data_IF_227627695413
#
_entry.id   IF_227627695413
#
_cell.length_a   1.000
_cell.length_b   1.000
_cell.length_c   1.000
_cell.angle_alpha   90.00
_cell.angle_beta   90.00
_cell.angle_gamma   90.00
#
_symmetry.space_group_name_H-M   'P 1'
#
loop_
_entity.id
_entity.type
_entity.pdbx_description
1 polymer ?
#
# COMPACT_ATOMS: atom_id res chain seq x y z
N UNK A 1 19.90 40.41 -75.49
CA UNK A 1 19.78 40.71 -73.91
C UNK A 1 18.56 39.84 -73.46
N UNK A 2 18.86 38.83 -73.11
CA UNK A 2 18.32 38.28 -72.80
C UNK A 2 18.68 37.77 -70.96
N UNK A 3 17.78 37.79 -69.95
CA UNK A 3 17.99 37.64 -68.67
C UNK A 3 16.91 35.81 -68.90
N UNK A 4 18.17 35.09 -68.30
CA UNK A 4 17.28 34.16 -67.29
C UNK A 4 16.98 34.13 -65.79
N UNK A 5 15.52 33.87 -65.72
CA UNK A 5 14.88 34.15 -64.41
C UNK A 5 15.54 32.59 -64.07
N UNK A 6 16.48 32.25 -62.93
CA UNK A 6 16.60 30.98 -62.31
C UNK A 6 15.40 31.21 -61.43
N UNK A 7 14.80 30.26 -61.19
CA UNK A 7 13.38 29.40 -59.83
C UNK A 7 14.13 29.16 -59.06
N UNK A 8 14.23 29.78 -58.05
CA UNK A 8 14.25 28.56 -56.75
C UNK A 8 13.33 28.04 -56.22
N UNK A 9 13.37 26.42 -56.21
CA UNK A 9 12.68 25.65 -55.34
C UNK A 9 13.13 25.48 -54.59
N UNK A 10 11.89 26.47 -53.29
CA UNK A 10 11.67 25.84 -51.83
C UNK A 10 11.61 24.70 -51.20
N UNK A 11 12.57 23.71 -51.15
CA UNK A 11 11.85 22.17 -50.61
C UNK A 11 11.85 22.37 -48.50
N UNK A 12 10.19 22.96 -48.77
CA UNK A 12 9.58 22.46 -47.56
C UNK A 12 9.65 21.21 -47.13
N UNK A 13 10.74 20.76 -46.08
CA UNK A 13 10.45 19.32 -45.56
C UNK A 13 9.76 19.33 -44.00
N UNK A 14 8.10 19.34 -44.20
CA UNK A 14 7.54 18.89 -43.15
C UNK A 14 7.70 18.20 -42.17
N UNK A 15 8.71 18.79 -40.91
CA UNK A 15 9.01 17.56 -39.79
C UNK A 15 7.23 17.46 -39.03
N UNK A 16 6.75 16.64 -39.87
CA UNK A 16 5.63 15.62 -39.05
C UNK A 16 6.01 15.36 -37.67
N UNK A 17 5.77 16.64 -36.52
CA UNK A 17 5.96 16.25 -34.93
C UNK A 17 4.81 15.43 -34.95
N UNK A 18 4.67 14.03 -34.79
CA UNK A 18 3.79 13.15 -34.33
C UNK A 18 4.02 13.66 -32.71
N UNK A 19 2.81 14.41 -32.52
CA UNK A 19 2.49 14.42 -30.82
C UNK A 19 2.18 12.79 -30.49
N UNK A 20 2.80 12.33 -29.98
CA UNK A 20 2.03 11.00 -29.52
C UNK A 20 1.15 11.32 -27.96
N UNK A 21 -0.04 11.12 -28.14
CA UNK A 21 -0.88 11.54 -27.15
C UNK A 21 -0.53 10.87 -26.36
N UNK A 22 -0.20 10.81 -25.03
CA UNK A 22 0.34 10.09 -24.06
C UNK A 22 -0.86 10.07 -23.39
N UNK A 23 -1.81 9.18 -23.87
CA UNK A 23 -3.08 8.21 -23.11
C UNK A 23 -2.72 8.11 -21.81
N UNK A 24 -3.40 9.25 -20.89
CA UNK A 24 -3.16 7.94 -19.46
C UNK A 24 -3.73 6.87 -18.78
N UNK A 25 -2.58 6.01 -18.72
CA UNK A 25 -2.51 4.71 -18.48
C UNK A 25 -3.83 4.44 -17.46
N UNK A 26 -4.39 3.82 -17.58
CA UNK A 26 -5.80 4.09 -17.21
C UNK A 26 -5.30 2.86 -15.88
N UNK A 27 -5.00 3.43 -14.62
CA UNK A 27 -4.56 2.91 -13.10
C UNK A 27 -5.88 1.79 -13.12
N UNK A 28 -5.18 0.70 -13.27
CA UNK A 28 -6.19 -0.91 -12.84
C UNK A 28 -5.85 -0.95 -11.54
N UNK A 29 -6.74 -1.19 -10.35
CA UNK A 29 -6.78 -1.16 -9.23
C UNK A 29 -8.05 -2.32 -9.15
N UNK A 30 -7.90 -2.72 -7.86
CA UNK A 30 -9.37 -3.03 -7.29
C UNK A 30 -9.27 -2.44 -5.79
N UNK A 31 -10.64 -2.14 -5.18
CA UNK A 31 -10.96 -2.29 -3.71
C UNK A 31 -12.31 -3.52 -3.21
N UNK A 32 -11.53 -3.97 -1.80
CA UNK A 32 -12.87 -5.02 -1.49
C UNK A 32 -12.30 -4.95 0.01
N UNK A 33 -13.84 -4.94 0.89
CA UNK A 33 -13.43 -4.66 2.05
C UNK A 33 -15.31 -4.91 2.81
N UNK A 34 -15.31 -3.93 4.02
CA UNK A 34 -16.74 -4.39 4.35
C UNK A 34 -16.62 -2.98 4.76
N UNK A 35 -17.43 -1.91 5.22
CA UNK A 35 -17.63 -0.38 5.81
C UNK A 35 -19.43 -0.87 6.87
N UNK A 36 -19.30 -0.19 7.82
CA UNK A 36 -20.45 -0.50 8.83
C UNK A 36 -20.69 -1.43 9.46
N UNK A 37 -19.47 -2.55 9.88
CA UNK A 37 -19.60 -3.68 10.53
C UNK A 37 -19.44 -3.14 11.85
N UNK A 38 -20.32 -4.34 12.65
CA UNK A 38 -20.79 -4.24 13.97
C UNK A 38 -20.40 -5.38 14.30
N UNK A 39 -18.63 -5.73 14.40
CA UNK A 39 -18.48 -6.64 14.71
C UNK A 39 -17.76 -6.48 16.28
N UNK A 40 -18.35 -6.86 17.02
CA UNK A 40 -17.39 -7.29 18.71
C UNK A 40 -16.06 -7.98 18.69
N UNK A 41 -15.12 -7.20 19.07
CA UNK A 41 -13.51 -7.90 19.05
C UNK A 41 -14.14 -8.92 20.66
N UNK A 42 -13.97 -9.88 20.76
CA UNK A 42 -14.38 -10.74 22.45
C UNK A 42 -13.22 -10.27 23.45
N UNK A 43 -12.63 -10.04 24.13
CA UNK A 43 -12.00 -9.29 25.11
C UNK A 43 -11.18 -10.87 25.70
N UNK A 44 -9.52 -10.39 25.28
CA UNK A 44 -8.67 -11.68 25.63
C UNK A 44 -8.86 -12.87 25.24
N UNK A 45 -9.45 -12.63 24.23
CA UNK A 45 -9.82 -14.20 23.16
C UNK A 45 -8.75 -13.75 22.05
N UNK A 46 -7.88 -14.75 22.16
CA UNK A 46 -7.45 -15.13 20.67
C UNK A 46 -7.50 -15.39 19.48
N UNK A 47 -8.96 -16.63 19.81
CA UNK A 47 -9.41 -16.58 18.64
C UNK A 47 -9.97 -15.36 18.12
N UNK A 48 -9.94 -14.11 18.09
CA UNK A 48 -10.72 -13.28 17.37
C UNK A 48 -11.79 -13.11 16.57
N UNK A 49 -12.08 -12.24 16.02
CA UNK A 49 -12.96 -12.21 14.65
C UNK A 49 -12.18 -12.39 13.11
N UNK A 50 -12.46 -12.96 12.37
CA UNK A 50 -12.11 -13.53 11.21
C UNK A 50 -13.12 -12.72 9.82
N UNK A 51 -12.56 -12.16 9.39
CA UNK A 51 -13.71 -11.77 7.43
C UNK A 51 -12.87 -11.66 6.77
N UNK A 52 -13.51 -13.01 5.68
CA UNK A 52 -13.06 -12.86 4.28
C UNK A 52 -14.27 -12.04 3.36
N UNK A 53 -13.23 -12.05 1.88
CA UNK A 53 -13.40 -11.67 0.98
C UNK A 53 -12.98 -12.36 -0.05
N UNK A 54 -13.59 -12.64 -1.16
CA UNK A 54 -13.47 -13.17 -2.51
C UNK A 54 -12.95 -12.72 -3.50
N UNK A 55 -11.95 -12.14 -4.30
CA UNK A 55 -11.90 -12.17 -5.30
C UNK A 55 -12.04 -12.68 -6.89
N UNK A 56 -11.97 -12.27 -7.81
CA UNK A 56 -11.99 -13.19 -9.08
C UNK A 56 -12.50 -12.51 -10.44
N UNK A 57 -11.99 -13.06 -11.22
CA UNK A 57 -11.74 -11.72 -12.71
C UNK A 57 -10.87 -10.70 -13.03
N UNK A 58 -10.16 -10.64 -11.52
CA UNK A 58 -9.28 -8.95 -11.67
C UNK A 58 -7.86 -9.42 -12.37
N UNK A 59 -8.00 -8.13 -13.44
CA UNK A 59 -6.74 -8.12 -14.08
C UNK A 59 -5.43 -6.96 -13.85
N UNK A 60 -5.04 -6.89 -12.46
CA UNK A 60 -4.36 -5.93 -11.89
C UNK A 60 -2.95 -6.33 -12.34
N UNK A 61 -1.83 -5.15 -12.99
CA UNK A 61 -0.96 -5.49 -13.38
C UNK A 61 -0.03 -5.97 -11.99
N UNK A 62 1.01 -6.98 -11.84
CA UNK A 62 2.01 -7.51 -11.46
C UNK A 62 2.98 -6.82 -11.64
N UNK A 63 4.19 -6.10 -10.39
CA UNK A 63 3.32 -5.89 -9.06
C UNK A 63 2.34 -5.00 -9.26
N UNK A 64 2.01 -4.94 -8.03
CA UNK A 64 0.84 -3.64 -7.57
C UNK A 64 0.98 -3.43 -5.70
N UNK A 65 0.98 -1.83 -5.77
CA UNK A 65 0.82 -1.44 -4.78
C UNK A 65 -0.97 -1.31 -3.97
N UNK A 66 -0.17 -1.93 -1.87
CA UNK A 66 -1.31 -2.31 -1.67
C UNK A 66 -1.33 -1.26 -0.26
N UNK A 67 -2.75 -0.96 0.10
CA UNK A 67 -3.56 -0.23 1.17
C UNK A 67 -4.30 -1.20 1.59
N UNK A 68 -4.11 -1.39 3.33
CA UNK A 68 -5.17 -1.85 3.90
C UNK A 68 -5.82 -0.86 4.97
N UNK A 69 -7.37 -0.58 5.10
CA UNK A 69 -7.66 0.34 6.15
C UNK A 69 -8.47 -0.50 6.95
N UNK A 70 -7.98 -0.06 8.50
CA UNK A 70 -8.72 -1.02 9.50
C UNK A 70 -9.32 0.05 10.46
N UNK A 71 -10.54 -0.40 11.21
CA UNK A 71 -11.10 0.77 12.03
C UNK A 71 -11.71 -0.21 13.03
N UNK A 72 -11.03 -0.18 14.46
CA UNK A 72 -11.77 -0.51 15.51
C UNK A 72 -12.00 0.70 16.47
N UNK A 73 -13.52 0.68 17.02
CA UNK A 73 -14.06 1.67 17.66
C UNK A 73 -14.02 1.40 19.28
N UNK A 74 -13.90 1.88 20.19
CA UNK A 74 -14.14 1.29 21.30
C UNK A 74 -15.41 1.59 22.01
N UNK A 75 -15.64 0.15 23.11
CA UNK A 75 -17.24 -0.13 23.42
C UNK A 75 -16.52 0.28 25.06
N UNK A 76 -17.51 0.51 26.16
CA UNK A 76 -17.44 0.73 27.23
C UNK A 76 -16.66 1.58 27.91
N UNK A 77 -15.16 1.01 28.35
CA UNK A 77 -13.90 1.69 29.10
C UNK A 77 -13.02 2.04 27.75
N UNK A 78 -13.12 1.66 26.73
CA UNK A 78 -11.86 1.98 25.60
C UNK A 78 -11.71 0.02 25.16
N UNK A 79 -10.77 0.67 23.81
CA UNK A 79 -10.43 -0.54 23.22
C UNK A 79 -8.96 -0.47 23.28
N UNK A 80 -8.00 -0.52 24.46
CA UNK A 80 -6.50 -0.23 24.34
C UNK A 80 -5.75 -1.00 22.95
N UNK A 81 -5.07 0.25 22.47
CA UNK A 81 -4.42 -0.57 20.84
C UNK A 81 -3.22 -1.22 21.63
N UNK A 82 -2.76 -1.37 22.55
CA UNK A 82 -1.36 -2.05 22.69
C UNK A 82 -2.21 -3.54 22.84
N UNK A 83 -3.33 -4.45 22.55
CA UNK A 83 -3.84 -5.33 22.83
C UNK A 83 -4.70 -5.96 21.51
N UNK A 84 -4.41 -5.54 20.88
CA UNK A 84 -4.43 -5.95 19.48
C UNK A 84 -3.77 -6.30 18.41
N UNK A 85 -4.11 -7.74 18.15
CA UNK A 85 -3.20 -8.38 17.16
C UNK A 85 -4.09 -8.34 15.90
N UNK A 86 -3.62 -8.05 14.59
CA UNK A 86 -4.39 -7.88 13.38
C UNK A 86 -3.97 -8.20 12.26
N UNK A 87 -3.67 -9.34 11.19
CA UNK A 87 -3.31 -9.23 10.08
C UNK A 87 -4.03 -9.47 9.24
N UNK A 88 -3.39 -9.64 7.90
CA UNK A 88 -3.99 -9.36 6.44
C UNK A 88 -3.19 -10.99 5.69
N UNK A 89 -4.11 -11.98 5.21
CA UNK A 89 -3.91 -12.84 4.78
C UNK A 89 -4.37 -13.00 3.04
N UNK A 90 -3.37 -13.26 2.19
CA UNK A 90 -3.97 -13.84 1.12
C UNK A 90 -3.52 -15.41 0.24
N UNK A 91 -4.48 -15.94 -0.15
CA UNK A 91 -4.49 -17.01 -0.90
C UNK A 91 -4.85 -17.10 -2.33
N UNK A 92 -4.59 -17.26 -3.10
CA UNK A 92 -4.97 -17.57 -4.30
C UNK A 92 -5.61 -18.27 -4.98
N UNK A 93 -6.37 -18.54 -5.84
CA UNK A 93 -7.44 -18.90 -6.06
C UNK A 93 -7.14 -20.53 -6.47
N UNK A 94 -5.81 -20.62 -6.94
CA UNK A 94 -5.27 -22.47 -6.79
C UNK A 94 -5.16 -22.68 -5.46
N UNK A 95 -4.79 -21.89 -4.49
CA UNK A 95 -4.41 -22.24 -2.83
C UNK A 95 -3.25 -22.69 -3.00
N UNK A 96 -2.14 -22.50 -4.16
CA UNK A 96 -0.76 -22.99 -4.41
C UNK A 96 0.27 -22.05 -3.19
N UNK A 97 0.19 -20.61 -3.45
CA UNK A 97 0.39 -19.52 -2.43
C UNK A 97 -0.27 -18.62 -1.98
N UNK A 98 0.25 -18.07 -0.72
CA UNK A 98 -0.05 -17.38 0.63
C UNK A 98 0.78 -16.82 1.05
N UNK A 99 0.19 -15.62 1.44
CA UNK A 99 0.95 -14.84 1.79
C UNK A 99 0.45 -13.99 3.38
N UNK A 100 1.02 -13.10 3.97
CA UNK A 100 0.39 -12.82 5.34
C UNK A 100 1.51 -11.37 5.14
N UNK A 101 0.68 -10.16 5.73
CA UNK A 101 0.94 -9.05 6.35
C UNK A 101 0.60 -8.90 7.59
N UNK A 102 1.11 -8.69 8.93
CA UNK A 102 0.96 -8.39 10.05
C UNK A 102 0.83 -6.82 9.74
N UNK A 103 -0.13 -6.46 10.67
CA UNK A 103 -0.80 -5.50 10.24
C UNK A 103 -0.57 -4.50 11.59
N UNK A 104 -1.07 -5.14 12.98
CA UNK A 104 -0.65 -4.89 14.11
C UNK A 104 -0.40 -5.86 15.14
N UNK A 105 0.79 -5.60 16.28
CA UNK A 105 1.11 -6.60 16.67
C UNK A 105 1.20 -5.93 18.21
N UNK A 106 0.29 -5.55 19.20
CA UNK A 106 0.50 -5.42 20.28
C UNK A 106 1.13 -4.21 19.95
N UNK A 107 0.87 -2.94 19.75
CA UNK A 107 1.74 -1.84 19.81
C UNK A 107 2.07 -0.91 20.73
N UNK A 108 3.01 -0.38 20.61
CA UNK A 108 3.67 -0.20 21.54
C UNK A 108 4.51 -1.21 22.98
N UNK A 109 4.30 -2.25 22.71
CA UNK A 109 4.76 -3.09 23.46
C UNK A 109 6.53 -3.42 23.19
N UNK A 110 7.42 -3.05 24.43
CA UNK A 110 8.20 -3.05 24.56
C UNK A 110 9.37 -3.88 25.43
N UNK A 111 10.27 -4.39 25.92
CA UNK A 111 10.88 -5.00 27.12
C UNK A 111 10.31 -4.18 28.64
N UNK A 112 10.28 -2.77 28.58
CA UNK A 112 9.46 -1.94 29.33
C UNK A 112 8.30 -1.65 29.77
N UNK A 113 7.74 -2.15 28.64
CA UNK A 113 6.41 -2.08 28.89
C UNK A 113 5.10 -3.17 27.90
N UNK A 114 5.18 -3.98 28.48
CA UNK A 114 4.68 -5.31 27.91
C UNK A 114 3.26 -5.45 27.38
N UNK A 115 2.58 -4.43 27.92
CA UNK A 115 1.06 -4.37 27.65
C UNK A 115 1.19 -3.45 26.63
N UNK A 116 1.82 -2.72 25.98
CA UNK A 116 1.78 -1.42 24.66
C UNK A 116 1.35 -0.44 25.55
N UNK A 117 0.44 0.34 24.12
CA UNK A 117 -0.42 1.44 24.39
C UNK A 117 -1.56 1.63 24.93
N UNK A 118 -2.11 2.49 25.84
CA UNK A 118 -3.51 2.20 26.12
C UNK A 118 -4.39 3.40 25.68
N UNK A 119 -4.14 3.69 24.56
CA UNK A 119 -4.93 4.66 23.79
C UNK A 119 -5.96 3.82 23.54
N UNK A 120 -7.08 4.50 23.14
CA UNK A 120 -8.49 3.70 22.66
C UNK A 120 -9.10 4.12 21.51
N UNK A 121 -8.91 2.92 20.66
CA UNK A 121 -9.59 2.63 19.59
C UNK A 121 -8.39 3.35 18.47
N UNK A 122 -8.98 2.68 17.19
CA UNK A 122 -8.15 3.40 15.72
C UNK A 122 -8.99 3.53 14.51
N UNK A 123 -8.40 4.63 13.66
CA UNK A 123 -8.78 4.27 12.14
C UNK A 123 -7.56 4.52 11.43
N UNK A 124 -6.72 3.56 10.57
CA UNK A 124 -5.66 3.48 10.52
C UNK A 124 -6.05 2.88 8.97
N UNK A 125 -4.57 3.67 7.99
CA UNK A 125 -4.78 2.98 6.45
C UNK A 125 -3.02 2.61 6.97
N UNK A 126 -2.55 1.25 6.36
CA UNK A 126 -1.75 0.87 6.11
C UNK A 126 -1.16 0.77 4.67
N UNK A 127 0.29 1.15 4.87
CA UNK A 127 0.75 1.32 3.11
C UNK A 127 2.27 0.96 3.79
N UNK A 128 2.93 -0.20 3.01
CA UNK A 128 4.59 0.50 3.29
C UNK A 128 5.03 0.89 2.60
N UNK A 129 4.97 2.41 1.90
CA UNK A 129 5.36 3.68 1.27
C UNK A 129 5.40 5.36 2.64
N UNK A 130 4.35 4.41 3.89
CA UNK A 130 4.61 5.20 4.80
C UNK A 130 5.66 5.62 5.48
N UNK A 131 5.56 6.56 6.50
CA UNK A 131 7.28 7.08 6.81
C UNK A 131 7.30 6.72 8.09
N UNK A 132 6.34 6.10 8.71
CA UNK A 132 6.23 5.71 10.27
C UNK A 132 5.76 4.34 10.62
N UNK A 133 6.29 3.79 10.97
CA UNK A 133 6.15 2.37 11.89
C UNK A 133 4.38 2.49 13.30
N UNK A 134 3.55 1.67 12.77
CA UNK A 134 2.50 2.18 13.58
C UNK A 134 2.73 1.58 15.16
N UNK A 135 3.92 0.65 15.34
CA UNK A 135 4.02 0.00 16.47
C UNK A 135 4.45 1.39 17.48
N UNK A 136 5.24 2.07 17.18
CA UNK A 136 5.67 3.43 17.71
C UNK A 136 4.91 4.75 17.41
N UNK A 137 3.79 4.39 17.04
CA UNK A 137 2.65 5.97 16.90
C UNK A 137 3.24 7.20 17.53
N UNK A 138 3.34 6.30 19.17
CA UNK A 138 3.19 7.69 20.50
C UNK A 138 4.56 8.12 19.98
N UNK A 139 5.63 7.32 19.84
CA UNK A 139 7.12 8.44 19.57
C UNK A 139 6.72 9.21 18.49
N UNK A 140 5.83 8.71 17.38
CA UNK A 140 5.90 9.46 15.76
C UNK A 140 5.04 11.22 16.10
N UNK A 141 4.27 10.49 16.95
CA UNK A 141 3.01 12.40 17.20
C UNK A 141 3.63 12.39 18.47
N UNK A 142 4.68 12.07 19.56
CA UNK A 142 4.91 13.05 20.40
C UNK A 142 4.27 12.96 21.73
N UNK A 143 3.71 11.99 21.80
CA UNK A 143 3.00 11.20 23.05
C UNK A 143 1.33 11.06 22.25
N UNK A 144 0.70 10.60 23.41
CA UNK A 144 -0.26 9.83 23.32
C UNK A 144 -1.55 10.66 22.68
N UNK A 145 -1.88 10.05 21.79
CA UNK A 145 -3.55 11.05 21.00
C UNK A 145 -4.34 11.48 22.20
N UNK A 146 -5.08 12.08 21.51
CA UNK A 146 -6.49 12.96 22.25
C UNK A 146 -7.87 12.27 21.67
N UNK A 147 -7.62 11.09 20.95
CA UNK A 147 -8.89 10.48 20.29
C UNK A 147 -8.43 8.90 19.85
N UNK A 148 -8.98 8.81 18.87
CA UNK A 148 -8.71 7.45 17.92
C UNK A 148 -7.31 7.97 17.55
N UNK A 149 -6.62 6.68 17.34
CA UNK A 149 -5.20 7.09 16.56
C UNK A 149 -6.14 6.89 14.60
N UNK A 150 -5.10 7.30 14.43
CA UNK A 150 -5.92 8.14 12.75
C UNK A 150 -4.61 7.82 11.59
N UNK A 151 -4.90 8.53 10.72
CA UNK A 151 -3.97 8.09 9.37
C UNK A 151 -3.34 7.40 8.83
N UNK A 152 -2.08 7.39 8.25
CA UNK A 152 -1.64 6.22 7.33
C UNK A 152 0.04 5.66 8.24
N UNK A 153 0.14 4.85 8.13
CA UNK A 153 1.45 3.68 8.89
C UNK A 153 1.68 3.07 7.91
N UNK A 154 2.87 2.85 8.02
CA UNK A 154 3.85 1.09 8.11
C UNK A 154 3.09 0.00 8.61
N UNK A 155 2.62 -1.45 8.42
CA UNK A 155 2.15 -2.23 8.87
C UNK A 155 2.83 -2.64 10.09
N UNK A 156 2.79 -3.27 11.04
CA UNK A 156 3.87 -3.32 11.98
C UNK A 156 4.40 -4.42 11.48
N UNK A 157 4.73 -5.19 11.01
CA UNK A 157 5.08 -6.39 10.01
C UNK A 157 5.82 -7.60 11.09
N UNK A 158 5.71 -7.23 12.22
CA UNK A 158 6.50 -7.92 13.54
C UNK A 158 5.97 -9.87 13.34
N UNK A 159 6.04 -10.66 12.49
CA UNK A 159 5.69 -11.92 12.54
C UNK A 159 6.31 -12.67 13.83
N UNK A 160 6.24 -12.58 15.26
CA UNK A 160 5.95 -12.78 16.34
C UNK A 160 5.08 -13.42 16.94
N UNK A 161 5.49 -14.04 18.17
CA UNK A 161 3.98 -14.37 19.09
C UNK A 161 3.96 -12.98 19.54
N UNK A 162 2.34 -12.63 19.29
CA UNK A 162 2.20 -11.39 20.11
C UNK A 162 2.54 -10.76 21.40
N UNK A 163 2.11 -12.35 22.41
CA UNK A 163 3.26 -12.30 23.88
C UNK A 163 4.81 -11.90 24.09
N UNK A 164 5.52 -11.95 22.78
CA UNK A 164 6.55 -11.97 22.13
C UNK A 164 7.16 -10.93 21.99
N UNK A 165 6.34 -10.16 21.32
CA UNK A 165 6.36 -8.81 20.31
C UNK A 165 6.56 -7.41 21.38
N UNK A 166 7.83 -6.78 20.56
CA UNK A 166 8.45 -5.94 21.14
C UNK A 166 8.96 -4.96 20.04
N UNK A 167 9.99 -3.98 20.51
CA UNK A 167 10.04 -2.80 19.51
C UNK A 167 11.03 -2.95 18.56
N UNK A 168 11.93 -3.79 18.99
CA UNK A 168 13.41 -4.68 18.28
C UNK A 168 12.94 -5.76 17.55
N UNK A 169 11.82 -6.57 18.09
CA UNK A 169 11.48 -7.52 16.98
C UNK A 169 11.35 -6.99 15.23
N UNK A 170 12.33 -8.44 14.38
CA UNK A 170 12.47 -8.02 13.36
C UNK A 170 10.71 -7.35 12.53
N UNK A 171 10.71 -7.24 11.60
CA UNK A 171 9.40 -6.53 10.57
C UNK A 171 9.59 -7.37 9.30
N UNK A 172 9.19 -8.62 8.92
CA UNK A 172 9.15 -9.28 7.70
C UNK A 172 8.22 -9.00 6.92
N UNK A 173 6.68 -9.24 7.97
CA UNK A 173 5.33 -9.59 7.58
C UNK A 173 4.70 -8.32 6.87
N UNK A 174 5.37 -7.47 5.58
CA UNK A 174 5.14 -6.01 4.72
C UNK A 174 3.80 -6.35 4.10
N UNK A 175 3.58 -5.45 3.73
CA UNK A 175 2.40 -5.22 2.50
C UNK A 175 3.02 -5.73 1.01
N UNK A 176 4.01 -5.60 0.73
CA UNK A 176 4.68 -5.66 -0.30
C UNK A 176 5.03 -7.05 -1.40
N UNK A 177 4.99 -8.27 0.02
CA UNK A 177 4.61 -9.57 -0.99
C UNK A 177 3.64 -10.03 -1.54
N UNK A 178 2.37 -9.31 -0.80
CA UNK A 178 0.89 -9.57 -1.51
C UNK A 178 1.24 -9.03 -2.26
N UNK A 179 1.20 -7.63 -2.59
CA UNK A 179 1.23 -6.95 -4.21
C UNK A 179 1.87 -7.99 -5.22
N UNK A 180 2.74 -8.86 -4.92
CA UNK A 180 3.36 -9.63 -5.69
C UNK A 180 2.71 -10.57 -6.53
N UNK A 181 1.43 -11.16 -5.53
CA UNK A 181 0.98 -12.19 -5.86
C UNK A 181 -0.52 -11.93 -7.09
N UNK A 182 -0.98 -12.95 -7.39
CA UNK A 182 -2.36 -12.75 -8.18
C UNK A 182 -3.44 -12.84 -7.11
N UNK A 183 -3.75 -11.00 -7.54
CA UNK A 183 -4.90 -10.67 -6.85
C UNK A 183 -6.37 -11.56 -6.75
N UNK A 184 -6.46 -13.13 -7.34
CA UNK A 184 -7.38 -13.06 -7.42
C UNK A 184 -7.61 -14.33 -6.37
N UNK A 185 -8.46 -14.69 -5.36
CA UNK A 185 -8.48 -15.92 -4.56
C UNK A 185 -8.94 -14.71 -2.75
N UNK A 186 -8.63 -15.67 -2.14
CA UNK A 186 -9.36 -15.37 -0.23
C UNK A 186 -8.34 -14.21 -0.04
N UNK A 187 -8.98 -13.34 0.31
CA UNK A 187 -8.60 -12.26 1.54
C UNK A 187 -8.98 -12.23 3.07
N UNK A 188 -8.73 -12.58 3.99
CA UNK A 188 -8.70 -12.69 4.86
C UNK A 188 -8.32 -11.82 6.29
N UNK A 189 -8.96 -10.68 6.40
CA UNK A 189 -8.69 -10.07 7.93
C UNK A 189 -9.05 -11.02 8.93
N UNK A 190 -7.76 -10.76 9.86
CA UNK A 190 -8.26 -11.42 11.15
C UNK A 190 -7.72 -10.18 12.26
N UNK A 191 -8.53 -10.15 13.52
CA UNK A 191 -8.42 -8.99 14.25
C UNK A 191 -8.85 -9.93 15.49
N UNK A 192 -7.47 -9.76 16.60
CA UNK A 192 -8.01 -10.63 18.06
C UNK A 192 -7.22 -9.35 19.24
N UNK A 193 -8.05 -9.37 20.16
CA UNK A 193 -7.88 -8.34 21.43
C UNK A 193 -7.10 -9.64 22.38
N UNK A 194 -6.01 -9.32 22.52
CA UNK A 194 -5.11 -10.42 23.36
C UNK A 194 -5.07 -10.45 24.85
N UNK A 195 -5.57 -9.16 25.46
CA UNK A 195 -5.15 -8.93 27.26
C UNK A 195 -6.55 -8.43 27.65
N UNK A 196 -6.72 -8.94 29.21
CA UNK A 196 -7.80 -8.31 29.31
C UNK A 196 -8.04 -6.85 29.78
N UNK A 197 -9.61 -6.07 29.67
CA UNK A 197 -9.41 -5.16 30.46
C UNK A 197 -10.18 -3.82 28.98
N UNK A 198 -9.68 -3.62 28.06
CA UNK A 198 -10.72 -2.56 27.26
C UNK A 198 -11.37 -3.36 26.20
N UNK A 199 -12.32 -3.29 25.38
CA UNK A 199 -13.19 -3.61 24.48
C UNK A 199 -13.54 -2.79 23.56
N UNK A 200 -13.61 -3.63 22.18
CA UNK A 200 -13.83 -2.69 20.82
C UNK A 200 -14.69 -3.55 20.11
N UNK A 201 -14.83 -2.54 18.84
CA UNK A 201 -15.75 -3.32 17.78
C UNK A 201 -14.79 -2.86 16.64
N UNK A 202 -15.28 -4.21 15.74
CA UNK A 202 -14.46 -3.79 14.25
C UNK A 202 -15.66 -2.74 13.48
N UNK A 203 -15.06 -1.85 12.91
CA UNK A 203 -16.78 -1.05 12.26
C UNK A 203 -16.24 -1.04 10.72
N UNK A 204 -15.20 -1.52 10.38
CA UNK A 204 -14.62 -1.57 8.52
C UNK A 204 -13.03 -1.74 8.29
N UNK A 205 -13.42 -2.49 7.58
CA UNK A 205 -12.06 -2.84 6.78
C UNK A 205 -11.65 -2.64 5.33
N UNK A 206 -10.75 -2.54 4.52
CA UNK A 206 -10.55 -2.22 3.15
C UNK A 206 -9.50 -2.64 3.01
N UNK A 207 -9.19 -3.72 1.95
CA UNK A 207 -7.97 -3.80 0.87
C UNK A 207 -8.38 -3.09 -0.20
N UNK A 208 -7.05 -2.10 -0.58
CA UNK A 208 -7.16 -1.44 -2.20
C UNK A 208 -6.02 -1.56 -2.67
N UNK A 209 -5.94 -1.92 -3.62
CA UNK A 209 -4.75 -2.24 -4.04
C UNK A 209 -4.60 -1.12 -5.66
N UNK A 210 -3.28 -0.92 -6.15
CA UNK A 210 -3.21 -0.37 -7.30
C UNK A 210 -2.12 -0.50 -8.27
N UNK A 211 -2.15 -0.97 -9.31
CA UNK A 211 -1.34 -1.06 -10.00
C UNK A 211 0.26 -0.20 -10.22
N UNK A 212 1.04 -0.98 -10.15
CA UNK A 212 2.65 0.39 -10.36
C UNK A 212 2.92 0.10 -11.60
N UNK A 213 2.65 1.67 -12.12
CA UNK A 213 2.86 1.81 -13.48
C UNK A 213 4.79 2.03 -13.62
N UNK A 214 5.54 1.45 -14.08
CA UNK A 214 6.58 1.86 -14.60
C UNK A 214 6.82 3.09 -15.08
N UNK A 215 7.13 4.58 -14.34
CA UNK A 215 7.41 5.79 -15.25
C UNK A 215 8.67 5.50 -16.51
N UNK A 216 7.59 6.16 -17.47
CA UNK A 216 8.28 5.69 -18.64
C UNK A 216 9.77 6.16 -18.52
N UNK A 217 11.24 5.67 -18.62
CA UNK A 217 12.17 5.77 -18.70
C UNK A 217 12.81 7.39 -19.22
N UNK A 218 12.87 8.31 -18.62
CA UNK A 218 13.05 9.57 -19.52
C UNK A 218 14.26 9.37 -19.93
N UNK A 219 15.40 8.70 -19.75
CA UNK A 219 16.94 8.15 -20.43
C UNK A 219 16.18 7.75 -21.65
N UNK A 220 14.94 7.14 -22.03
CA UNK A 220 15.23 6.53 -23.27
C UNK A 220 14.55 8.06 -24.56
N UNK A 221 14.34 8.77 -24.28
CA UNK A 221 14.03 10.01 -24.28
C UNK A 221 14.85 11.14 -24.88
N UNK A 222 15.60 11.07 -23.73
CA UNK A 222 17.29 11.90 -24.10
C UNK A 222 17.83 11.08 -24.79
N UNK A 223 18.20 9.82 -24.77
CA UNK A 223 18.82 8.93 -26.09
C UNK A 223 18.65 9.35 -27.01
N UNK A 224 17.31 9.13 -27.21
CA UNK A 224 16.58 9.51 -28.86
C UNK A 224 16.69 10.73 -29.34
N UNK A 225 16.55 11.74 -28.53
CA UNK A 225 17.15 13.30 -28.87
C UNK A 225 18.34 13.38 -29.04
N UNK A 226 19.46 13.02 -28.25
CA UNK A 226 21.29 12.72 -28.89
C UNK A 226 21.56 12.34 -29.77
N UNK A 227 20.86 11.44 -30.28
CA UNK A 227 21.17 10.55 -31.37
C UNK A 227 20.28 11.42 -32.67
N UNK A 228 19.43 12.18 -32.41
CA UNK A 228 18.73 12.98 -33.41
C UNK A 228 19.78 14.08 -33.77
N UNK A 229 20.37 14.95 -32.85
CA UNK A 229 20.96 15.72 -32.88
C UNK A 229 22.66 15.56 -33.39
N UNK A 230 23.23 14.10 -33.13
CA UNK A 230 24.18 14.07 -33.85
C UNK A 230 24.47 13.70 -35.06
N UNK A 231 23.11 13.00 -35.98
CA UNK A 231 22.72 12.53 -37.22
C UNK A 231 22.51 14.24 -38.10
N UNK A 232 22.31 15.10 -37.39
CA UNK A 232 22.01 16.34 -37.93
C UNK A 232 23.59 16.92 -38.41
N UNK A 233 24.36 16.93 -37.05
CA UNK A 233 25.99 17.67 -37.52
C UNK A 233 26.60 16.98 -38.62
N UNK A 234 26.63 15.48 -39.15
CA UNK A 234 26.91 14.94 -40.15
C UNK A 234 26.61 15.06 -41.51
N UNK A 235 25.42 15.71 -41.59
CA UNK A 235 25.48 16.07 -42.84
C UNK A 235 25.73 17.72 -43.44
N UNK A 236 26.61 18.08 -42.43
CA UNK A 236 26.70 19.57 -42.85
C UNK A 236 28.38 19.70 -43.45
N UNK A 237 29.17 18.65 -43.29
CA UNK A 237 30.84 18.36 -43.85
C UNK A 237 30.90 17.83 -44.95
N UNK A 238 30.36 17.50 -45.51
CA UNK A 238 30.22 17.47 -47.07
C UNK A 238 29.52 18.05 -48.47
#
# INVERSE_FOLDING_TARGET
MKISSLSACALIASVGFYIQEVQAQQTSGFAVGESGVNQPVPDNDPSGVVRTFQTSGLTVGIPYDLTVSLSVEPTGFGAFNGDYYAYLLHETTSGSEFRLAVLMNRVGSSAGQPDGYSDSGFRLTFSDSALQDIHQYRVSLGGAPSGLVSGTWQPDGRQVDPFLAVDTSPRSALLTPLGQMDPNGQWTLFVADMEAGGTGKLTGWEVRAVAVIPEPSTMWMLGIGYLACMGYRGRRSA
#
